data_IF_058113939043
#
_entry.id   IF_058113939043
#
_cell.length_a   1.000
_cell.length_b   1.000
_cell.length_c   1.000
_cell.angle_alpha   90.00
_cell.angle_beta   90.00
_cell.angle_gamma   90.00
#
_symmetry.space_group_name_H-M   'P 1'
#
loop_
_entity.id
_entity.type
_entity.pdbx_description
1 polymer ?
#
# COMPACT_ATOMS: atom_id res chain seq x y z
N UNK A 1 39.15 -18.62 -48.26
CA UNK A 1 38.10 -18.01 -48.42
C UNK A 1 37.74 -18.65 -46.80
N UNK A 2 37.33 -18.20 -46.11
CA UNK A 2 37.56 -17.87 -44.33
C UNK A 2 36.36 -17.17 -44.36
N UNK A 3 35.31 -17.80 -44.20
CA UNK A 3 33.97 -16.80 -42.95
C UNK A 3 33.77 -16.67 -42.12
N UNK A 4 34.09 -15.97 -41.43
CA UNK A 4 34.01 -15.28 -40.32
C UNK A 4 32.43 -15.52 -39.60
N UNK A 5 31.85 -16.63 -38.79
CA UNK A 5 30.44 -16.24 -38.36
C UNK A 5 30.43 -15.82 -37.15
N UNK A 6 29.74 -14.31 -37.18
CA UNK A 6 29.45 -13.51 -35.98
C UNK A 6 28.38 -14.06 -34.68
N UNK A 7 28.30 -14.98 -33.83
CA UNK A 7 27.89 -15.04 -32.88
C UNK A 7 27.45 -13.66 -32.10
N UNK A 8 25.65 -13.97 -32.28
CA UNK A 8 24.89 -12.67 -31.80
C UNK A 8 24.40 -13.07 -30.52
N UNK A 9 24.79 -12.73 -29.40
CA UNK A 9 24.67 -12.80 -27.60
C UNK A 9 23.08 -12.05 -27.72
N UNK A 10 22.21 -12.47 -27.47
CA UNK A 10 20.88 -11.49 -27.30
C UNK A 10 20.60 -11.32 -25.61
N UNK A 11 21.02 -10.53 -24.72
CA UNK A 11 21.05 -10.46 -23.81
C UNK A 11 20.11 -9.93 -23.52
N UNK A 12 18.45 -10.59 -22.53
CA UNK A 12 17.54 -11.11 -21.78
C UNK A 12 17.44 -9.89 -21.02
N UNK A 13 16.94 -8.77 -20.84
CA UNK A 13 17.14 -7.55 -19.62
C UNK A 13 15.74 -8.09 -18.97
N UNK A 14 15.99 -8.99 -17.81
CA UNK A 14 14.65 -9.31 -17.34
C UNK A 14 14.34 -8.10 -16.31
N UNK A 15 13.43 -7.03 -16.53
CA UNK A 15 12.40 -5.93 -16.15
C UNK A 15 12.04 -6.59 -15.00
N UNK A 16 12.56 -6.40 -13.83
CA UNK A 16 12.11 -6.23 -12.28
C UNK A 16 11.09 -5.28 -12.49
N UNK A 17 9.81 -5.26 -12.19
CA UNK A 17 9.13 -3.93 -11.93
C UNK A 17 9.55 -3.21 -10.82
N UNK A 18 10.24 -2.45 -10.91
CA UNK A 18 10.28 -1.63 -9.90
C UNK A 18 9.55 -0.60 -9.42
N UNK A 19 8.63 -1.31 -8.26
CA UNK A 19 7.28 -1.07 -7.64
C UNK A 19 7.95 0.57 -6.75
N UNK A 20 7.99 1.83 -7.23
CA UNK A 20 8.31 3.31 -6.50
C UNK A 20 6.88 3.00 -5.14
N UNK A 21 7.18 3.12 -4.12
CA UNK A 21 6.39 4.23 -3.26
C UNK A 21 6.13 5.15 -3.75
N UNK A 22 4.90 5.48 -3.95
CA UNK A 22 4.65 7.06 -4.22
C UNK A 22 4.49 7.75 -2.41
N UNK A 23 5.90 7.60 -1.93
CA UNK A 23 6.18 8.55 -0.64
C UNK A 23 5.50 9.76 -0.87
N UNK A 24 4.68 9.91 1.04
CA UNK A 24 4.88 11.25 1.11
C UNK A 24 5.86 12.29 1.63
N UNK A 25 5.87 13.25 1.10
CA UNK A 25 6.96 14.41 1.42
C UNK A 25 6.50 15.20 2.60
N UNK A 26 5.78 14.91 3.24
CA UNK A 26 5.41 15.92 4.40
C UNK A 26 4.60 15.06 5.39
N UNK A 27 3.97 15.55 6.70
CA UNK A 27 3.62 15.05 7.48
C UNK A 27 4.39 14.34 8.76
N UNK A 28 3.54 13.50 9.78
CA UNK A 28 4.22 12.80 10.85
C UNK A 28 5.26 11.73 10.42
N UNK A 29 6.24 11.55 10.74
CA UNK A 29 7.03 9.89 10.90
C UNK A 29 5.94 8.73 11.20
N UNK A 30 5.71 7.99 10.92
CA UNK A 30 5.85 7.18 11.72
C UNK A 30 6.26 5.89 11.70
N UNK A 31 6.30 5.16 12.65
CA UNK A 31 7.17 3.82 12.45
C UNK A 31 6.51 2.51 12.67
N UNK A 32 7.40 2.05 11.05
CA UNK A 32 7.31 0.78 10.37
C UNK A 32 8.49 0.08 10.49
N UNK A 33 8.31 -0.97 11.04
CA UNK A 33 10.00 -1.79 10.69
C UNK A 33 9.49 -2.79 9.86
N UNK A 34 9.83 -2.55 8.56
CA UNK A 34 9.77 -3.17 7.36
C UNK A 34 10.24 -5.28 7.21
N UNK A 35 10.97 -4.95 7.96
CA UNK A 35 11.63 -6.36 9.03
C UNK A 35 10.97 -7.59 9.46
N UNK A 36 10.86 -6.36 10.82
CA UNK A 36 9.95 -7.20 11.91
C UNK A 36 8.65 -7.22 12.01
N UNK A 37 7.67 -6.25 11.17
CA UNK A 37 6.25 -5.94 10.87
C UNK A 37 6.24 -5.26 12.37
N UNK A 38 6.51 -4.59 12.84
CA UNK A 38 6.57 -4.08 14.04
C UNK A 38 6.80 -2.40 13.97
N UNK A 39 6.13 -1.61 14.72
CA UNK A 39 4.80 -2.20 15.43
C UNK A 39 2.99 -2.29 14.67
N UNK A 40 3.62 -2.25 12.99
CA UNK A 40 2.04 -1.91 12.77
C UNK A 40 2.10 -3.30 12.37
N UNK A 41 0.94 -4.14 12.53
CA UNK A 41 1.45 -5.83 11.63
C UNK A 41 0.22 -5.89 10.53
N UNK A 42 0.69 -5.63 9.43
CA UNK A 42 0.37 -5.53 7.97
C UNK A 42 -0.68 -7.10 7.75
N UNK A 43 -0.03 -7.72 8.52
CA UNK A 43 -1.10 -9.24 8.68
C UNK A 43 -2.53 -9.02 8.68
N UNK A 44 -2.38 -8.37 9.82
CA UNK A 44 -3.71 -8.40 10.62
C UNK A 44 -4.71 -7.11 9.92
N UNK A 45 -4.04 -5.90 9.71
CA UNK A 45 -4.62 -4.68 8.60
C UNK A 45 -5.15 -5.41 7.67
N UNK A 46 -4.79 -6.70 6.79
CA UNK A 46 -4.54 -6.81 5.35
C UNK A 46 -5.90 -7.90 5.46
N UNK A 47 -5.86 -8.79 6.93
CA UNK A 47 -7.21 -9.60 7.40
C UNK A 47 -7.82 -8.68 6.95
N UNK A 48 -8.56 -7.55 7.82
CA UNK A 48 -9.91 -6.86 7.74
C UNK A 48 -9.71 -5.99 6.27
N UNK A 49 -8.82 -5.74 5.79
CA UNK A 49 -9.13 -5.31 4.70
C UNK A 49 -9.35 -6.49 3.41
N UNK A 50 -9.07 -7.59 3.59
CA UNK A 50 -9.09 -8.34 2.57
C UNK A 50 -10.69 -8.46 2.04
N UNK A 51 -10.90 -8.96 0.85
CA UNK A 51 -12.43 -9.61 0.28
C UNK A 51 -12.93 -9.07 -0.93
N UNK A 52 -14.05 -9.57 -1.43
CA UNK A 52 -14.27 -8.67 -2.53
C UNK A 52 -14.89 -7.28 -2.15
N UNK A 53 -14.34 -6.12 -3.20
CA UNK A 53 -14.74 -4.92 -3.43
C UNK A 53 -15.36 -5.12 -4.63
N UNK A 54 -16.65 -3.51 -4.34
CA UNK A 54 -17.26 -3.49 -5.64
C UNK A 54 -16.54 -2.02 -6.20
N UNK A 55 -16.56 -1.93 -7.68
CA UNK A 55 -16.05 -0.53 -8.49
C UNK A 55 -16.65 0.73 -7.21
N UNK A 56 -15.08 1.07 -7.22
CA UNK A 56 -14.68 2.52 -6.57
C UNK A 56 -15.13 2.31 -5.08
N UNK A 57 -15.15 1.15 -4.47
CA UNK A 57 -15.37 0.84 -2.97
C UNK A 57 -14.31 0.82 -2.44
N UNK A 58 -14.12 1.48 -1.28
CA UNK A 58 -12.70 1.91 -0.33
C UNK A 58 -13.43 1.28 1.37
N UNK A 59 -12.08 0.81 1.73
CA UNK A 59 -12.24 0.53 3.11
C UNK A 59 -11.12 0.97 3.79
N UNK A 60 -11.33 1.20 5.18
CA UNK A 60 -10.10 2.28 5.88
C UNK A 60 -10.16 1.30 7.39
N UNK A 61 -8.92 1.19 7.61
CA UNK A 61 -8.57 0.72 8.74
C UNK A 61 -7.73 1.55 9.80
N UNK A 62 -7.80 1.34 11.30
CA UNK A 62 -6.41 2.34 12.13
C UNK A 62 -6.04 1.28 12.92
N UNK A 63 -4.75 1.61 13.17
CA UNK A 63 -4.57 1.26 14.22
C UNK A 63 -3.51 1.73 14.80
N UNK A 64 -3.33 1.66 16.20
CA UNK A 64 -2.38 2.67 16.85
C UNK A 64 -0.86 1.75 16.81
N UNK A 65 0.36 2.41 16.27
CA UNK A 65 1.98 2.05 16.68
C UNK A 65 2.47 2.50 18.44
N UNK A 66 3.33 1.65 18.63
CA UNK A 66 3.92 1.00 19.78
C UNK A 66 4.39 2.80 20.49
N UNK A 67 4.31 3.98 19.45
CA UNK A 67 5.07 5.28 20.02
C UNK A 67 3.74 5.60 20.12
N UNK A 68 2.40 5.68 20.13
CA UNK A 68 1.07 6.43 20.11
C UNK A 68 0.64 6.54 18.81
N UNK A 69 1.36 6.46 17.49
CA UNK A 69 0.97 7.35 16.36
C UNK A 69 -0.40 6.75 15.91
N UNK A 70 -1.46 7.12 15.35
CA UNK A 70 -2.29 6.89 15.14
C UNK A 70 -1.37 6.32 13.50
N UNK A 71 -2.60 5.05 12.64
CA UNK A 71 -1.85 5.27 10.98
C UNK A 71 -3.10 4.71 10.66
N UNK A 72 -3.65 5.58 9.70
CA UNK A 72 -4.95 4.75 8.55
C UNK A 72 -4.48 4.30 7.23
N UNK A 73 -4.66 3.05 7.20
CA UNK A 73 -4.77 2.26 6.22
C UNK A 73 -5.92 2.49 5.13
N UNK A 74 -5.80 2.93 4.12
CA UNK A 74 -6.81 2.83 2.90
C UNK A 74 -7.00 1.68 1.86
N UNK A 75 -7.34 0.79 1.31
CA UNK A 75 -7.57 0.05 0.23
C UNK A 75 -8.94 0.77 -0.74
N UNK A 76 -8.72 0.93 -1.61
CA UNK A 76 -9.83 1.73 -2.61
C UNK A 76 -9.80 0.54 -3.84
N UNK A 77 -10.84 0.31 -4.43
CA UNK A 77 -10.60 -0.53 -6.01
C UNK A 77 -10.99 0.49 -6.80
N UNK A 78 -10.03 0.60 -8.13
CA UNK A 78 -9.78 1.64 -9.03
C UNK A 78 -9.77 1.03 -10.68
N UNK A 79 -9.65 -0.89 -10.06
CA UNK A 79 -10.02 -1.59 -11.82
C UNK A 79 -11.56 -1.36 -12.86
N UNK A 80 -10.96 -1.37 -13.79
CA UNK A 80 -12.12 -1.03 -14.69
C UNK A 80 -13.52 -1.79 -14.46
N UNK A 81 -13.49 -3.19 -13.35
CA UNK A 81 -14.18 -4.35 -13.69
C UNK A 81 -15.77 -3.95 -12.48
N UNK A 82 -16.69 -4.80 -12.12
CA UNK A 82 -17.71 -4.51 -11.46
C UNK A 82 -17.08 -4.97 -9.85
N UNK A 83 -16.34 -5.61 -9.74
CA UNK A 83 -15.99 -6.10 -8.88
C UNK A 83 -15.02 -6.98 -8.99
N UNK A 84 -14.16 -7.13 -7.43
CA UNK A 84 -12.70 -7.55 -7.67
C UNK A 84 -12.57 -8.15 -6.18
N UNK A 85 -11.83 -9.25 -5.63
CA UNK A 85 -11.51 -10.01 -4.18
C UNK A 85 -10.13 -9.91 -4.66
N UNK A 86 -9.78 -9.20 -3.31
CA UNK A 86 -8.28 -8.95 -2.71
C UNK A 86 -7.98 -9.82 -1.59
N UNK A 87 -6.62 -10.94 -2.18
CA UNK A 87 -6.24 -11.95 -1.22
C UNK A 87 -4.98 -10.61 -0.05
N UNK A 88 -5.02 -11.24 1.48
CA UNK A 88 -4.55 -10.76 2.29
C UNK A 88 -2.84 -10.98 1.23
N UNK A 89 -2.30 -11.64 0.85
CA UNK A 89 -0.86 -11.30 0.43
C UNK A 89 -0.77 -10.12 -0.99
N UNK A 90 -1.65 -9.88 -1.65
CA UNK A 90 -2.19 -8.86 -2.48
C UNK A 90 -1.77 -7.54 -1.59
N UNK A 91 -2.67 -7.72 -0.94
CA UNK A 91 -2.94 -6.92 0.34
C UNK A 91 -1.69 -5.95 0.74
N UNK A 92 -0.79 -7.14 1.71
CA UNK A 92 0.09 -7.12 2.53
C UNK A 92 1.28 -6.43 1.50
N UNK A 93 1.37 -7.16 0.17
CA UNK A 93 2.47 -6.87 -1.05
C UNK A 93 2.35 -5.27 -1.68
N UNK A 94 0.97 -4.92 -1.37
CA UNK A 94 0.77 -3.16 -1.57
C UNK A 94 1.23 -2.49 -0.10
N UNK A 95 0.57 -2.69 1.02
CA UNK A 95 1.01 -1.89 2.26
C UNK A 95 2.22 -2.15 2.34
N UNK A 96 2.95 -3.10 2.08
CA UNK A 96 4.27 -2.86 2.78
C UNK A 96 5.16 -1.89 1.67
N UNK A 97 4.74 -1.82 0.92
CA UNK A 97 5.22 -0.40 0.32
C UNK A 97 5.13 0.94 0.35
N UNK A 98 4.20 1.19 0.85
CA UNK A 98 3.54 2.19 1.12
C UNK A 98 3.94 2.96 3.00
N UNK A 99 3.77 1.75 3.87
CA UNK A 99 4.38 1.24 4.85
C UNK A 99 5.30 1.89 5.41
N UNK A 100 6.59 1.24 4.46
CA UNK A 100 7.90 1.36 4.41
C UNK A 100 8.47 2.45 4.27
N UNK A 101 7.48 3.78 3.74
CA UNK A 101 7.81 4.94 4.08
C UNK A 101 8.13 5.87 5.05
N UNK A 102 8.95 6.17 5.19
CA UNK A 102 9.39 7.29 6.64
C UNK A 102 8.09 7.90 7.15
N UNK A 103 7.16 8.63 6.10
CA UNK A 103 5.60 9.27 6.35
C UNK A 103 4.68 8.62 5.99
N UNK A 104 4.63 7.57 5.60
CA UNK A 104 3.69 6.92 4.50
C UNK A 104 3.96 6.79 3.45
N UNK A 105 3.07 6.47 2.24
CA UNK A 105 2.59 7.01 1.47
C UNK A 105 1.25 6.43 0.82
N UNK A 106 0.84 6.90 -0.80
CA UNK A 106 -0.30 6.10 -1.58
C UNK A 106 0.00 6.43 -2.55
N UNK A 107 -0.28 4.74 -3.30
CA UNK A 107 0.16 4.64 -5.23
C UNK A 107 -1.06 3.52 -5.28
N UNK A 108 -1.15 4.32 -6.61
CA UNK A 108 -1.62 3.32 -7.47
C UNK A 108 -1.08 2.06 -7.92
N UNK A 109 -1.68 0.75 -8.42
CA UNK A 109 -0.96 -0.27 -8.63
C UNK A 109 -1.79 -1.18 -9.03
N UNK A 110 -2.18 -1.46 -10.71
CA UNK A 110 -3.37 -2.23 -11.18
C UNK A 110 -4.49 -1.90 -10.55
N UNK A 111 -5.26 -2.90 -10.02
CA UNK A 111 -7.01 -3.08 -9.55
C UNK A 111 -6.53 -1.71 -8.40
N UNK A 112 -6.48 -1.61 -7.97
CA UNK A 112 -6.19 -0.84 -6.26
C UNK A 112 -4.98 0.27 -6.21
N UNK A 113 -5.70 1.20 -5.08
CA UNK A 113 -4.86 2.34 -4.87
C UNK A 113 -4.60 1.74 -3.08
N UNK A 114 -3.50 2.12 -2.67
CA UNK A 114 -3.17 1.58 -1.43
C UNK A 114 -2.44 3.02 -0.65
N UNK A 115 -3.18 3.34 0.56
CA UNK A 115 -2.37 4.39 1.24
C UNK A 115 -2.31 3.91 2.49
N UNK A 116 -1.24 4.14 3.09
CA UNK A 116 -0.71 4.15 5.00
C UNK A 116 -0.09 5.64 5.23
N UNK A 117 -1.19 5.96 5.95
CA UNK A 117 -1.16 7.32 6.49
C UNK A 117 -0.28 7.38 7.74
N UNK A 118 0.87 7.66 8.55
CA UNK A 118 0.82 8.43 9.92
C UNK A 118 0.39 9.46 10.33
N UNK A 119 -0.20 9.22 11.39
CA UNK A 119 -1.05 10.56 11.92
C UNK A 119 -1.06 10.62 13.46
N UNK A 120 -1.14 12.32 13.80
CA UNK A 120 -1.54 12.12 15.04
C UNK A 120 -2.99 12.14 15.60
N UNK A 121 -3.20 11.87 17.06
CA UNK A 121 -4.42 11.52 17.59
C UNK A 121 -4.44 9.97 18.00
N UNK A 122 -5.71 9.35 17.73
CA UNK A 122 -6.34 8.07 18.49
C UNK A 122 -6.99 7.60 17.10
N UNK A 123 -7.22 6.13 17.22
CA UNK A 123 -8.33 5.18 16.85
C UNK A 123 -9.13 5.52 17.24
N UNK A 124 -9.96 6.06 17.62
CA UNK A 124 -11.32 6.37 17.98
C UNK A 124 -12.30 5.28 17.38
N UNK A 125 -13.38 4.20 17.70
CA UNK A 125 -13.78 3.60 17.23
C UNK A 125 -14.41 4.16 15.94
N UNK A 126 -14.02 3.90 14.67
CA UNK A 126 -14.55 4.21 13.31
C UNK A 126 -16.25 4.37 13.15
N UNK A 127 -16.58 5.60 14.04
CA UNK A 127 -17.93 5.88 13.40
C UNK A 127 -18.46 5.71 11.67
N UNK A 128 -19.28 5.61 11.49
CA UNK A 128 -19.77 5.29 10.03
C UNK A 128 -19.56 6.80 9.11
N UNK A 129 -19.42 7.75 9.95
CA UNK A 129 -19.36 9.24 9.64
C UNK A 129 -17.67 9.46 9.71
N UNK A 130 -17.39 8.49 9.88
CA UNK A 130 -15.08 9.33 9.50
C UNK A 130 -14.39 8.30 8.12
N UNK A 131 -15.22 7.61 7.38
CA UNK A 131 -15.40 7.26 5.96
C UNK A 131 -15.16 8.40 5.14
N UNK A 132 -16.19 9.50 5.57
CA UNK A 132 -16.22 10.94 4.56
C UNK A 132 -15.64 11.90 4.39
N UNK A 133 -14.12 11.82 5.64
CA UNK A 133 -12.75 12.58 5.47
C UNK A 133 -12.17 12.42 4.55
N UNK A 134 -11.90 13.38 3.57
CA UNK A 134 -10.35 13.63 2.63
C UNK A 134 -9.27 13.54 3.58
N UNK A 135 -8.27 13.08 2.85
CA UNK A 135 -7.27 13.25 3.73
C UNK A 135 -6.41 14.77 3.58
N UNK A 136 -7.43 15.47 2.45
CA UNK A 136 -6.40 16.61 2.13
C UNK A 136 -6.74 17.54 2.89
N UNK A 137 -7.17 17.32 4.27
CA UNK A 137 -6.93 18.62 5.15
C UNK A 137 -6.43 18.44 6.40
N UNK A 138 -5.06 18.30 6.08
CA UNK A 138 -4.19 19.05 7.50
C UNK A 138 -3.02 18.91 6.95
#
# INVERSE_FOLDING_TARGET
MKTIQSLLIATIFIFAPIVFAECYKDGIIGEYDINNNAPVDLRIVCAQLSGSYVKNEFRRICIMDTNGRKWDFELSYIGDGDQRNIEIEECFSGMKAEAGCERGGRRKHWNWEYSADPNVGQCVNMHPYDFARPFDDQ
#
